data_IF_819190802320
#
_entry.id   IF_819190802320
#
_cell.length_a   1.000
_cell.length_b   1.000
_cell.length_c   1.000
_cell.angle_alpha   90.00
_cell.angle_beta   90.00
_cell.angle_gamma   90.00
#
_symmetry.space_group_name_H-M   'P 1'
#
loop_
_entity.id
_entity.type
_entity.pdbx_description
1 polymer ?
#
# COMPACT_ATOMS: atom_id res chain seq x y z
N UNK A 1 16.64 18.57 2.94
CA UNK A 1 15.50 17.32 3.36
C UNK A 1 14.49 17.66 3.90
N UNK A 2 13.95 18.88 4.70
CA UNK A 2 12.83 18.64 5.20
C UNK A 2 11.31 18.57 4.09
N UNK A 3 11.33 19.93 2.73
CA UNK A 3 10.49 20.33 1.98
C UNK A 3 10.26 19.32 1.34
N UNK A 4 10.91 18.13 1.33
CA UNK A 4 10.64 16.93 0.29
C UNK A 4 9.89 15.84 0.91
N UNK A 5 10.58 15.45 2.63
CA UNK A 5 9.73 14.94 4.04
C UNK A 5 8.27 14.74 4.12
N UNK A 6 8.25 16.49 3.55
CA UNK A 6 6.78 17.40 3.74
C UNK A 6 5.72 16.61 2.59
N UNK A 7 6.43 17.49 1.54
CA UNK A 7 5.80 16.85 0.07
C UNK A 7 5.34 15.24 0.15
N UNK A 8 6.42 14.61 0.08
CA UNK A 8 6.08 13.40 -0.19
C UNK A 8 5.40 12.54 1.15
N UNK A 9 5.41 12.88 2.02
CA UNK A 9 4.53 12.25 3.43
C UNK A 9 2.71 12.95 3.05
N UNK A 10 2.92 13.95 2.38
CA UNK A 10 1.62 14.90 2.30
C UNK A 10 1.17 13.65 0.94
N UNK A 11 1.70 13.09 0.48
CA UNK A 11 1.02 12.53 -0.77
C UNK A 11 0.68 11.45 -0.77
N UNK A 12 1.53 10.77 0.50
CA UNK A 12 1.07 9.21 0.89
C UNK A 12 0.19 9.69 1.46
N UNK A 13 -0.08 10.43 2.89
CA UNK A 13 -0.94 10.27 3.54
C UNK A 13 -2.29 10.29 2.61
N UNK A 14 -2.26 11.51 1.69
CA UNK A 14 -3.47 11.71 1.09
C UNK A 14 -3.91 10.15 0.10
N UNK A 15 -3.02 9.46 -0.34
CA UNK A 15 -3.16 8.09 -1.10
C UNK A 15 -3.65 7.24 0.16
N UNK A 16 -2.90 7.01 0.88
CA UNK A 16 -3.64 6.29 2.48
C UNK A 16 -4.99 6.59 2.38
N UNK A 17 -5.40 7.93 2.84
CA UNK A 17 -6.74 8.27 2.47
C UNK A 17 -7.79 7.53 1.25
N UNK A 18 -7.26 7.97 0.09
CA UNK A 18 -8.08 7.70 -1.34
C UNK A 18 -7.66 6.22 -1.16
N UNK A 19 -7.14 5.05 -0.68
CA UNK A 19 -7.62 4.15 -1.17
C UNK A 19 -8.75 3.15 0.40
N UNK A 20 -8.87 4.23 1.16
CA UNK A 20 -9.74 3.95 2.02
C UNK A 20 -11.10 3.10 1.73
N UNK A 21 -12.29 3.57 0.14
CA UNK A 21 -12.73 3.00 -0.54
C UNK A 21 -12.39 1.84 -1.18
N UNK A 22 -11.41 1.60 -1.47
CA UNK A 22 -10.90 0.35 -1.92
C UNK A 22 -11.04 -0.76 -0.71
N UNK A 23 -10.15 -0.43 -0.04
CA UNK A 23 -10.21 -1.18 1.45
C UNK A 23 -11.91 -2.05 1.89
N UNK A 24 -12.82 -1.13 1.85
CA UNK A 24 -13.89 -1.14 2.23
C UNK A 24 -14.91 -2.11 1.18
N UNK A 25 -14.51 -1.60 0.20
CA UNK A 25 -15.37 -1.96 -1.40
C UNK A 25 -14.98 -4.03 -1.08
N UNK A 26 -16.19 -4.23 -1.84
CA UNK A 26 -16.15 -5.78 -2.68
C UNK A 26 -15.07 -5.75 -3.50
N UNK A 27 -14.79 -4.78 -4.54
CA UNK A 27 -13.98 -5.02 -5.41
C UNK A 27 -12.93 -4.82 -5.19
N UNK A 28 -11.75 -5.39 -5.39
CA UNK A 28 -10.41 -4.72 -4.96
C UNK A 28 -9.32 -4.70 -6.09
N UNK A 29 -8.56 -4.14 -6.22
CA UNK A 29 -7.26 -3.85 -7.31
C UNK A 29 -6.76 -5.72 -7.76
N UNK A 30 -6.48 -5.53 -9.02
CA UNK A 30 -5.87 -6.50 -9.24
C UNK A 30 -4.60 -7.24 -8.19
N UNK A 31 -4.61 -8.77 -7.54
CA UNK A 31 -3.61 -9.21 -6.93
C UNK A 31 -2.08 -8.77 -7.68
N UNK A 32 -1.57 -8.76 -8.84
CA UNK A 32 -0.75 -8.82 -9.51
C UNK A 32 -0.11 -7.23 -9.02
N UNK A 33 -1.37 -6.37 -9.48
CA UNK A 33 -0.57 -4.67 -8.79
C UNK A 33 -0.95 -4.35 -7.52
N UNK A 34 -1.34 -4.77 -6.66
CA UNK A 34 -1.20 -4.62 -5.12
C UNK A 34 -0.01 -5.55 -4.79
N UNK A 35 0.39 -6.64 -5.34
CA UNK A 35 1.71 -7.09 -4.99
C UNK A 35 2.65 -6.62 -5.34
N UNK A 36 3.11 -5.82 -6.89
CA UNK A 36 3.98 -5.44 -7.22
C UNK A 36 3.93 -3.84 -6.71
N UNK A 37 3.10 -3.08 -6.50
CA UNK A 37 2.90 -1.98 -5.47
C UNK A 37 3.46 -1.61 -4.20
N UNK A 38 2.99 -3.09 -3.50
CA UNK A 38 3.42 -3.39 -2.11
C UNK A 38 4.89 -3.18 -1.79
N UNK A 39 5.72 -4.35 -2.70
CA UNK A 39 7.35 -4.39 -3.09
C UNK A 39 7.46 -3.13 -3.20
N UNK A 40 7.15 -1.94 -4.05
CA UNK A 40 7.50 -0.98 -4.59
C UNK A 40 7.89 -0.05 -3.56
N UNK A 41 6.88 0.22 -2.61
CA UNK A 41 6.62 0.99 -1.41
C UNK A 41 7.49 0.43 -0.66
N UNK A 42 7.60 -0.61 0.06
CA UNK A 42 8.75 -1.34 0.76
C UNK A 42 10.31 -1.12 0.89
N UNK A 43 10.70 -0.80 -1.34
CA UNK A 43 11.90 -0.32 -1.23
C UNK A 43 11.56 1.35 -0.85
N UNK A 44 10.67 1.89 -1.18
CA UNK A 44 10.91 3.16 -0.43
C UNK A 44 11.00 3.38 1.04
N UNK A 45 10.15 2.85 1.03
CA UNK A 45 10.25 2.89 3.24
C UNK A 45 11.65 2.74 3.75
N UNK A 46 12.67 1.44 2.81
CA UNK A 46 13.45 1.80 3.06
C UNK A 46 14.71 2.59 3.08
N UNK A 47 14.59 3.20 1.89
CA UNK A 47 14.96 3.80 1.19
C UNK A 47 15.05 5.67 1.98
N UNK A 48 13.75 5.84 2.49
CA UNK A 48 13.72 6.92 3.16
C UNK A 48 14.32 6.65 4.77
N UNK A 49 14.14 5.65 5.15
CA UNK A 49 14.84 5.43 6.14
C UNK A 49 16.14 5.36 5.93
N UNK A 50 17.10 5.20 5.06
CA UNK A 50 18.39 5.37 4.79
C UNK A 50 18.64 6.97 4.28
N UNK A 51 18.04 7.85 4.06
CA UNK A 51 18.44 9.13 3.60
C UNK A 51 17.65 10.26 4.54
N UNK A 52 17.08 9.50 6.03
CA UNK A 52 16.67 9.99 7.27
C UNK A 52 15.67 11.05 7.08
N UNK A 53 14.60 10.57 5.88
CA UNK A 53 13.25 11.24 5.53
C UNK A 53 12.10 10.40 6.74
N UNK A 54 12.04 10.68 8.03
CA UNK A 54 11.27 10.21 8.95
C UNK A 54 10.10 9.91 8.51
N UNK A 55 9.66 11.40 8.42
CA UNK A 55 8.09 11.37 8.11
C UNK A 55 7.50 10.69 7.03
N UNK A 56 8.22 10.65 6.14
CA UNK A 56 8.28 10.16 4.57
C UNK A 56 8.22 8.54 5.02
N UNK A 57 8.91 8.08 6.20
CA UNK A 57 9.26 6.46 6.24
C UNK A 57 8.25 6.04 6.83
N UNK A 58 7.61 6.75 7.66
CA UNK A 58 6.04 6.65 8.65
C UNK A 58 5.05 6.28 7.91
N UNK A 59 4.70 7.37 6.80
CA UNK A 59 3.52 7.28 6.12
C UNK A 59 4.10 6.58 5.26
N UNK A 60 5.12 6.34 4.46
CA UNK A 60 4.94 4.91 3.30
C UNK A 60 4.46 3.84 4.09
N UNK A 61 4.94 3.66 5.66
CA UNK A 61 4.54 2.35 6.62
C UNK A 61 3.28 2.51 6.63
N UNK A 62 2.23 3.04 6.89
CA UNK A 62 1.10 2.90 6.50
C UNK A 62 0.37 2.48 4.91
N UNK A 63 0.93 3.33 4.09
CA UNK A 63 0.72 3.08 3.25
C UNK A 63 1.27 1.83 2.30
N UNK A 64 1.73 1.08 2.39
CA UNK A 64 2.82 0.06 2.68
C UNK A 64 1.79 -1.27 3.40
N UNK A 65 1.06 -0.83 4.36
CA UNK A 65 0.30 -1.73 5.29
C UNK A 65 -1.01 -1.59 4.64
N UNK A 66 -1.14 -0.70 4.10
CA UNK A 66 -2.80 -0.77 3.26
C UNK A 66 -2.53 -1.27 1.94
N UNK A 67 -1.43 -1.25 1.20
CA UNK A 67 -1.56 -1.65 -0.26
C UNK A 67 -1.90 -3.54 0.12
N UNK A 68 -0.39 -3.72 1.40
CA UNK A 68 -0.32 -5.53 1.88
C UNK A 68 -1.96 -5.88 2.02
N UNK A 69 -2.82 -5.27 2.80
CA UNK A 69 -4.10 -5.42 3.28
C UNK A 69 -4.99 -5.97 2.07
N UNK A 70 -4.89 -4.48 0.56
CA UNK A 70 -5.88 -4.81 -0.16
C UNK A 70 -5.31 -6.05 -1.18
N UNK A 71 -3.60 -6.21 -1.07
CA UNK A 71 -3.44 -7.54 -2.00
C UNK A 71 -3.67 -8.99 -1.21
N UNK A 72 -3.82 -8.75 0.28
CA UNK A 72 -4.53 -9.92 1.20
C UNK A 72 -6.03 -10.21 0.98
N UNK A 73 -6.28 -9.26 0.84
CA UNK A 73 -7.94 -8.98 0.40
C UNK A 73 -8.26 -9.78 -0.89
N UNK A 74 -8.01 -9.74 -1.91
CA UNK A 74 -7.63 -10.01 -3.45
C UNK A 74 -7.80 -11.35 -3.56
N UNK A 75 -6.13 -11.83 -2.64
CA UNK A 75 -5.85 -13.24 -2.41
C UNK A 75 -7.09 -14.43 -2.27
N UNK A 76 -7.49 -13.57 -0.79
CA UNK A 76 -8.77 -14.54 -0.22
C UNK A 76 -10.15 -14.46 -0.89
N UNK A 77 -9.98 -13.70 -2.11
CA UNK A 77 -11.51 -13.40 -2.92
C UNK A 77 -11.19 -14.64 -4.15
N UNK A 78 -9.56 -14.39 -4.14
CA UNK A 78 -9.08 -15.47 -5.65
C UNK A 78 -9.46 -17.25 -4.99
N UNK A 79 -8.58 -16.98 -3.80
CA UNK A 79 -9.10 -18.75 -3.09
C UNK A 79 -10.14 -19.00 -2.76
N UNK A 80 -11.31 -18.16 -2.33
CA UNK A 80 -12.86 -18.84 -2.37
C UNK A 80 -13.30 -18.93 -3.39
N UNK A 81 -12.64 -18.30 -4.64
CA UNK A 81 -13.89 -18.58 -5.78
C UNK A 81 -13.50 -19.31 -5.98
N UNK A 82 -11.83 -20.21 -6.19
CA UNK A 82 -11.34 -21.27 -6.70
C UNK A 82 -11.37 -22.75 -5.98
N UNK A 83 -12.22 -22.38 -4.39
CA UNK A 83 -12.87 -23.30 -3.79
C UNK A 83 -14.40 -24.07 -4.58
N UNK A 84 -14.97 -22.55 -5.01
CA UNK A 84 -16.48 -22.93 -5.48
C UNK A 84 -16.56 -23.79 -6.69
N UNK A 85 -15.44 -23.67 -7.37
CA UNK A 85 -15.37 -24.23 -8.45
C UNK A 85 -15.14 -25.53 -8.60
N UNK A 86 -14.78 -26.22 -7.44
CA UNK A 86 -14.21 -27.88 -7.54
C UNK A 86 -15.34 -28.51 -7.08
#
# INVERSE_FOLDING_TARGET
>A
MQWQDIAISVAQWASVIALFPSVFSRDKPALSSSLLTTACISLFFVSYLTLGLVVSAISAAFLLVTWATLAYQQWRIIRSRAADTM
#
